data_IF_959731124835
#
_entry.id   IF_959731124835
#
_cell.length_a   1.000
_cell.length_b   1.000
_cell.length_c   1.000
_cell.angle_alpha   90.00
_cell.angle_beta   90.00
_cell.angle_gamma   90.00
#
_symmetry.space_group_name_H-M   'P 1'
#
loop_
_entity.id
_entity.type
_entity.pdbx_description
1 polymer ?
#
# COMPACT_ATOMS: atom_id res chain seq x y z
N UNK A 1 -5.31 8.23 12.75
CA UNK A 1 -4.67 8.12 11.54
C UNK A 1 -5.53 7.76 10.34
N UNK A 2 -5.40 8.42 8.88
CA UNK A 2 -6.04 8.35 7.44
C UNK A 2 -5.03 7.27 7.02
N UNK A 3 -5.79 6.83 5.89
CA UNK A 3 -5.37 6.26 5.07
C UNK A 3 -5.41 6.55 3.54
N UNK A 4 -4.47 7.07 2.77
CA UNK A 4 -4.94 7.15 1.52
C UNK A 4 -5.74 6.27 0.47
N UNK A 5 -6.79 6.44 0.58
CA UNK A 5 -7.98 5.25 -0.36
C UNK A 5 -8.65 5.88 -1.16
N UNK A 6 -9.43 6.87 -1.40
CA UNK A 6 -10.15 7.64 -2.06
C UNK A 6 -9.41 8.58 -3.34
N UNK A 7 -7.93 9.10 -3.47
CA UNK A 7 -8.09 10.24 -3.69
C UNK A 7 -6.61 9.56 -4.42
N UNK A 8 -6.38 8.44 -4.62
CA UNK A 8 -5.06 7.51 -4.99
C UNK A 8 -4.72 7.52 -6.60
N UNK A 9 -6.03 7.77 -7.35
CA UNK A 9 -5.69 7.91 -8.48
C UNK A 9 -5.51 8.93 -8.93
N UNK A 10 -6.23 10.31 -8.38
CA UNK A 10 -6.21 11.68 -8.79
C UNK A 10 -4.84 11.67 -8.28
N UNK A 11 -3.95 11.48 -7.13
CA UNK A 11 -2.90 11.56 -6.74
C UNK A 11 -1.14 11.26 -7.55
N UNK A 12 -1.90 10.03 -8.56
CA UNK A 12 -0.92 9.21 -9.17
C UNK A 12 -1.24 10.24 -10.73
N UNK A 13 -1.68 10.69 -11.27
CA UNK A 13 -2.05 11.64 -12.20
C UNK A 13 -1.51 13.22 -11.65
N UNK A 14 -1.39 13.30 -10.67
CA UNK A 14 -0.65 14.63 -10.40
C UNK A 14 0.77 14.28 -10.16
N UNK A 15 1.25 13.17 -9.39
CA UNK A 15 2.50 12.94 -9.72
C UNK A 15 3.04 12.19 -10.57
N UNK A 16 2.45 11.99 -11.65
CA UNK A 16 2.80 11.40 -13.46
C UNK A 16 3.32 10.07 -13.36
N UNK A 17 2.90 9.23 -12.22
CA UNK A 17 2.80 7.74 -12.21
C UNK A 17 2.40 6.87 -13.40
N UNK A 18 3.38 6.24 -13.74
CA UNK A 18 3.03 5.27 -14.71
C UNK A 18 2.51 4.11 -14.38
N UNK A 19 1.60 3.69 -14.87
CA UNK A 19 0.87 2.02 -14.48
C UNK A 19 1.46 0.80 -15.53
N UNK A 20 2.28 -0.06 -14.18
CA UNK A 20 2.82 -1.09 -14.94
C UNK A 20 1.54 -2.12 -15.17
N UNK A 21 1.66 -2.61 -16.56
CA UNK A 21 1.10 -4.07 -16.41
C UNK A 21 1.49 -5.15 -16.42
N UNK A 22 1.23 -6.37 -15.74
CA UNK A 22 1.55 -7.89 -15.12
C UNK A 22 1.01 -9.01 -14.97
N UNK A 23 -0.33 -8.47 -15.14
CA UNK A 23 -1.39 -9.89 -14.82
C UNK A 23 -2.39 -9.25 -15.87
N UNK A 24 -3.25 -10.66 -16.14
CA UNK A 24 -4.62 -10.10 -17.28
C UNK A 24 -5.49 -9.95 -16.34
N UNK A 25 -5.41 -9.96 -14.76
CA UNK A 25 -6.57 -9.49 -14.21
C UNK A 25 -6.09 -7.92 -13.61
N UNK A 26 -7.03 -6.80 -13.95
CA UNK A 26 -6.89 -5.78 -14.22
C UNK A 26 -6.98 -5.04 -13.01
N UNK A 27 -7.66 -5.84 -12.11
CA UNK A 27 -8.19 -4.98 -10.78
C UNK A 27 -6.90 -5.88 -10.21
N UNK A 28 -6.19 -6.64 -10.37
CA UNK A 28 -4.44 -6.98 -9.36
C UNK A 28 -3.75 -5.88 -10.22
N UNK A 29 -3.18 -5.54 -10.98
CA UNK A 29 -2.70 -4.77 -11.73
C UNK A 29 -2.84 -3.12 -11.47
N UNK A 30 -4.16 -2.94 -10.61
CA UNK A 30 -4.64 -1.49 -10.26
C UNK A 30 -4.22 -1.50 -8.85
N UNK A 31 -4.28 -2.87 -8.26
CA UNK A 31 -3.64 -2.61 -6.51
C UNK A 31 -2.23 -2.43 -6.92
N UNK A 32 -1.43 -3.78 -7.65
CA UNK A 32 -0.58 -3.35 -7.79
C UNK A 32 0.91 -2.27 -8.03
N UNK A 33 -0.38 -1.20 -8.44
CA UNK A 33 0.60 0.08 -8.82
C UNK A 33 0.18 0.87 -8.19
N UNK A 34 -1.73 0.90 -7.05
CA UNK A 34 -1.23 1.49 -5.68
C UNK A 34 -0.07 1.09 -4.64
N UNK A 35 0.05 -0.25 -4.72
CA UNK A 35 1.13 -0.22 -3.33
C UNK A 35 2.56 0.30 -4.02
N UNK A 36 2.73 -0.17 -5.44
CA UNK A 36 4.15 0.25 -5.77
C UNK A 36 4.59 1.84 -6.02
N UNK A 37 3.07 2.86 -6.52
CA UNK A 37 3.21 4.21 -6.14
C UNK A 37 3.41 4.75 -4.59
N UNK A 38 2.85 3.87 -3.54
CA UNK A 38 3.61 4.65 -2.19
C UNK A 38 4.85 3.90 -1.82
N UNK A 39 5.20 3.36 -2.30
CA UNK A 39 7.09 2.63 -2.59
C UNK A 39 7.35 3.68 -3.11
N UNK A 40 7.36 4.20 -4.25
CA UNK A 40 8.06 4.57 -5.24
C UNK A 40 8.61 5.95 -5.30
N UNK A 41 6.92 6.75 -4.83
CA UNK A 41 6.41 7.92 -5.09
C UNK A 41 6.63 8.82 -3.84
N UNK A 42 6.82 8.02 -2.33
CA UNK A 42 6.56 8.53 -0.85
C UNK A 42 6.80 9.88 -1.03
N UNK A 43 8.05 10.66 -0.98
CA UNK A 43 8.70 11.61 -1.17
C UNK A 43 7.48 12.61 -1.70
N UNK A 44 7.56 12.46 -3.32
CA UNK A 44 6.33 13.32 -3.55
C UNK A 44 4.87 13.33 -3.37
N UNK A 45 4.97 12.09 -2.65
CA UNK A 45 3.09 12.21 -2.50
C UNK A 45 3.20 13.11 -1.02
N UNK A 46 4.30 12.80 -0.01
CA UNK A 46 4.20 13.64 0.93
C UNK A 46 4.41 15.46 0.86
N UNK A 47 5.20 16.02 -0.06
CA UNK A 47 5.19 17.13 -0.53
C UNK A 47 3.49 17.45 -0.91
N UNK A 48 3.10 16.97 -1.97
CA UNK A 48 2.04 17.12 -2.23
C UNK A 48 0.88 17.13 -1.66
N UNK A 49 0.98 16.58 -0.30
CA UNK A 49 -0.76 16.02 0.31
C UNK A 49 0.44 16.91 1.72
N UNK A 50 0.79 16.91 2.16
CA UNK A 50 1.43 17.39 3.20
C UNK A 50 0.78 16.53 4.44
N UNK A 51 1.00 15.42 3.97
CA UNK A 51 0.74 14.09 5.17
C UNK A 51 2.20 13.95 5.64
N UNK A 52 1.86 13.06 6.99
CA UNK A 52 3.20 12.45 7.67
C UNK A 52 3.50 11.21 7.25
N UNK A 53 5.34 10.95 7.14
CA UNK A 53 5.04 9.33 7.03
C UNK A 53 4.96 8.58 7.14
N UNK A 54 3.68 8.44 8.62
CA UNK A 54 3.01 7.54 9.37
C UNK A 54 1.95 7.14 8.36
N UNK A 55 1.37 7.94 7.79
CA UNK A 55 0.38 7.75 6.52
C UNK A 55 0.88 7.34 5.31
N UNK A 56 1.61 7.29 4.66
CA UNK A 56 2.11 6.99 3.50
C UNK A 56 2.54 5.33 3.87
N UNK A 57 3.23 5.16 5.51
CA UNK A 57 3.90 3.72 5.14
C UNK A 57 2.54 2.59 5.93
N UNK A 58 1.56 3.31 6.29
CA UNK A 58 0.58 3.01 6.89
C UNK A 58 -0.68 2.67 5.09
N UNK A 59 -0.70 3.26 4.46
CA UNK A 59 -1.44 3.43 3.23
C UNK A 59 -0.59 2.15 2.24
N UNK A 60 1.15 2.75 2.10
CA UNK A 60 1.42 1.47 1.47
C UNK A 60 1.38 0.09 1.75
N UNK A 61 1.15 -0.13 3.30
CA UNK A 61 1.28 -1.50 3.89
C UNK A 61 -0.51 -1.63 3.44
N UNK A 62 -1.48 -0.93 3.56
CA UNK A 62 -2.83 -1.50 3.21
C UNK A 62 -2.81 -1.59 1.87
N UNK A 63 -2.60 -1.21 0.78
CA UNK A 63 -2.38 -1.37 -0.43
C UNK A 63 -1.57 -2.53 -0.82
N UNK A 64 -0.80 -3.19 -0.22
CA UNK A 64 0.00 -4.68 -0.66
C UNK A 64 -0.65 -5.32 0.12
N UNK A 65 -1.48 -5.10 1.35
CA UNK A 65 -2.09 -6.01 1.63
C UNK A 65 -3.41 -6.44 0.80
N UNK A 66 -4.01 -5.25 0.13
CA UNK A 66 -5.22 -5.35 -0.78
C UNK A 66 -4.44 -6.49 -1.75
N UNK A 67 -3.55 -6.13 -2.32
CA UNK A 67 -2.94 -6.49 -3.71
C UNK A 67 -2.54 -7.93 -3.47
N UNK A 68 -2.07 -8.24 -1.93
CA UNK A 68 -1.92 -9.92 -1.52
C UNK A 68 -3.11 -10.28 -1.10
N UNK A 69 -4.57 -10.33 -0.95
CA UNK A 69 -5.73 -10.74 -1.20
C UNK A 69 -6.26 -10.88 -2.15
N UNK A 70 -6.30 -9.66 -3.35
CA UNK A 70 -6.62 -10.09 -4.39
C UNK A 70 -5.42 -11.40 -5.40
N UNK A 71 -4.45 -10.98 -5.19
CA UNK A 71 -3.74 -12.15 -5.87
C UNK A 71 -3.55 -13.78 -5.10
N UNK A 72 -4.23 -14.16 -4.15
CA UNK A 72 -4.42 -14.84 -3.24
C UNK A 72 -5.09 -15.69 -3.45
N UNK A 73 -6.59 -14.97 -4.21
CA UNK A 73 -8.05 -15.50 -4.46
C UNK A 73 -7.58 -16.12 -6.15
N UNK A 74 -6.93 -15.36 -6.66
CA UNK A 74 -6.61 -16.10 -8.24
C UNK A 74 -5.49 -17.16 -8.24
N UNK A 75 -4.23 -16.84 -7.67
CA UNK A 75 -3.94 -17.58 -7.75
C UNK A 75 -2.99 -18.60 -6.45
N UNK A 76 -3.88 -18.33 -5.36
CA UNK A 76 -2.87 -19.07 -3.88
C UNK A 76 -2.07 -18.51 -3.26
N UNK A 77 -2.23 -18.97 -2.37
CA UNK A 77 -0.68 -18.03 -1.32
C UNK A 77 0.62 -17.52 -1.96
N UNK A 78 1.16 -16.70 -1.69
CA UNK A 78 2.40 -16.59 -2.48
C UNK A 78 3.33 -15.73 -1.42
N UNK A 79 4.21 -16.61 -1.03
CA UNK A 79 5.52 -16.74 0.23
C UNK A 79 6.39 -15.21 0.08
N UNK A 80 6.81 -15.15 -1.51
CA UNK A 80 7.25 -13.63 -1.74
C UNK A 80 6.63 -12.83 -1.88
N UNK A 81 5.02 -12.61 -2.04
CA UNK A 81 4.22 -11.28 -1.19
C UNK A 81 3.98 -11.40 0.24
N UNK A 82 3.95 -12.30 0.83
CA UNK A 82 3.91 -12.12 2.20
C UNK A 82 5.64 -11.96 2.91
N UNK A 83 6.63 -12.14 2.51
CA UNK A 83 7.61 -11.39 2.39
C UNK A 83 7.96 -10.08 2.50
N UNK A 84 7.36 -9.32 1.27
CA UNK A 84 7.35 -7.69 0.81
C UNK A 84 6.26 -7.22 1.80
N UNK A 85 4.89 -7.90 2.29
CA UNK A 85 4.33 -7.30 3.26
C UNK A 85 4.94 -6.92 4.75
N UNK A 86 6.02 -8.32 5.17
CA UNK A 86 6.79 -8.14 6.26
C UNK A 86 7.78 -7.06 6.11
N UNK A 87 8.12 -6.62 5.17
CA UNK A 87 9.19 -5.95 4.69
C UNK A 87 8.78 -4.17 5.01
N UNK A 88 7.83 -3.78 4.92
CA UNK A 88 6.79 -2.75 5.13
C UNK A 88 6.36 -2.99 6.49
N UNK A 89 6.72 -3.34 7.04
CA UNK A 89 6.09 -3.52 9.19
C UNK A 89 7.78 -3.56 9.50
N UNK A 90 8.99 -4.21 9.29
CA UNK A 90 10.27 -3.82 9.35
C UNK A 90 10.50 -2.33 8.96
N UNK A 91 10.68 -2.22 7.99
CA UNK A 91 10.20 -0.47 7.18
C UNK A 91 9.68 0.44 8.53
N UNK A 92 8.74 0.31 8.64
CA UNK A 92 7.57 0.85 9.69
C UNK A 92 8.68 0.73 11.02
N UNK A 93 8.53 -0.77 11.90
CA UNK A 93 9.07 0.06 13.10
C UNK A 93 10.64 0.49 12.90
N UNK A 94 11.44 0.55 11.54
CA UNK A 94 12.55 1.86 11.48
C UNK A 94 12.18 2.76 11.56
N UNK A 95 10.96 2.84 10.79
CA UNK A 95 11.36 4.95 10.41
C UNK A 95 10.09 5.62 11.27
N UNK A 96 9.08 4.98 11.91
CA UNK A 96 8.71 5.41 12.66
C UNK A 96 8.06 4.82 14.52
N UNK A 97 8.16 5.45 15.35
CA UNK A 97 8.54 5.53 16.92
C UNK A 97 7.56 4.31 17.35
N UNK A 98 5.86 4.33 16.79
CA UNK A 98 4.82 3.56 17.51
C UNK A 98 4.01 3.15 16.43
N UNK A 99 4.54 1.68 16.37
CA UNK A 99 3.29 0.77 15.02
C UNK A 99 2.37 0.28 16.01
N UNK A 100 1.06 1.36 15.68
CA UNK A 100 -0.39 0.91 16.01
C UNK A 100 -0.58 -0.57 15.11
N UNK A 101 0.01 -1.53 16.10
CA UNK A 101 -0.69 -2.90 15.89
C UNK A 101 -1.93 -3.24 16.01
N UNK A 102 -3.12 -2.83 16.33
CA UNK A 102 -4.46 -2.42 16.23
C UNK A 102 -4.54 -2.41 14.87
N UNK A 103 -4.18 -1.13 14.63
CA UNK A 103 -4.84 -0.75 12.94
C UNK A 103 -3.97 -1.91 12.02
N UNK A 104 -2.84 -2.47 12.19
CA UNK A 104 -2.44 -3.39 11.10
C UNK A 104 -3.38 -4.59 10.95
N UNK A 105 -3.78 -5.08 12.64
CA UNK A 105 -4.90 -6.11 12.24
C UNK A 105 -6.04 -5.53 11.71
N UNK A 106 -6.71 -4.65 12.27
CA UNK A 106 -7.87 -4.18 11.45
C UNK A 106 -7.85 -4.16 10.08
N UNK A 107 -6.77 -3.70 9.26
CA UNK A 107 -6.45 -3.81 8.14
C UNK A 107 -6.27 -5.09 7.36
N UNK A 108 -5.35 -5.69 8.10
CA UNK A 108 -5.48 -7.12 7.44
C UNK A 108 -7.15 -8.16 7.28
N UNK A 109 -7.80 -7.52 8.54
CA UNK A 109 -9.55 -8.59 8.67
C UNK A 109 -9.64 -7.37 7.99
N UNK A 110 -9.70 -6.68 7.09
CA UNK A 110 -10.32 -5.78 6.60
C UNK A 110 -11.84 -4.88 7.23
N UNK A 111 -11.20 -4.53 8.16
CA UNK A 111 -12.28 -3.71 9.10
C UNK A 111 -11.83 -2.42 9.15
N UNK A 112 -11.33 -2.19 8.21
CA UNK A 112 -10.77 -0.55 8.60
C UNK A 112 -11.82 0.45 7.43
N UNK A 113 -13.24 0.04 7.25
CA UNK A 113 -13.97 0.85 6.54
C UNK A 113 -14.00 2.26 6.81
#
# INVERSE_FOLDING_TARGET
MEIIKCKVEEIIVKVGYSYKEKYSDKQLNILLNYWYFFDEKEKEIQELLGVSLESILYSKYYWCTQYKNRYNELYGKDVGIDQQQYKIIEEMTQRINDVDWSFIQMIEEGKNN
#
